data_IF_261410240453
#
_entry.id   IF_261410240453
#
_cell.length_a   1.000
_cell.length_b   1.000
_cell.length_c   1.000
_cell.angle_alpha   90.00
_cell.angle_beta   90.00
_cell.angle_gamma   90.00
#
_symmetry.space_group_name_H-M   'P 1'
#
loop_
_entity.id
_entity.type
_entity.pdbx_description
1 polymer ?
#
# COMPACT_ATOMS: atom_id res chain seq x y z
N UNK A 1 12.13 -2.36 -5.47
CA UNK A 1 11.23 -2.58 -5.60
C UNK A 1 9.86 -1.98 -5.54
N UNK A 2 8.62 -2.08 -6.54
CA UNK A 2 7.38 -1.62 -6.44
C UNK A 2 5.89 -2.13 -7.22
N UNK A 3 5.19 -2.21 -6.37
CA UNK A 3 3.98 -3.23 -6.90
C UNK A 3 2.95 -2.04 -7.69
N UNK A 4 2.69 -2.48 -8.60
CA UNK A 4 1.63 -1.23 -9.21
C UNK A 4 0.09 -2.05 -9.39
N UNK A 5 0.25 -3.41 -8.91
CA UNK A 5 -1.50 -4.36 -9.25
C UNK A 5 -1.41 -5.51 -8.24
N UNK A 6 -2.79 -5.57 -8.05
CA UNK A 6 -3.62 -6.30 -7.39
C UNK A 6 -2.78 -7.43 -7.09
N UNK A 7 -1.81 -8.18 -8.53
CA UNK A 7 -1.51 -9.67 -8.73
C UNK A 7 -0.24 -9.67 -7.44
N UNK A 8 0.59 -8.50 -8.41
CA UNK A 8 2.01 -8.61 -7.83
C UNK A 8 1.82 -8.28 -6.46
N UNK A 9 0.72 -7.77 -5.93
CA UNK A 9 0.44 -7.23 -4.39
C UNK A 9 0.18 -8.72 -3.51
N UNK A 10 -0.20 -9.61 -4.54
CA UNK A 10 -0.45 -10.85 -3.63
C UNK A 10 0.20 -11.87 -4.06
N UNK A 11 1.16 -11.76 -4.68
CA UNK A 11 2.39 -12.44 -4.81
C UNK A 11 3.57 -12.06 -4.12
N UNK A 12 3.57 -11.18 -3.84
CA UNK A 12 4.72 -10.22 -2.75
C UNK A 12 3.93 -10.44 -1.14
N UNK A 13 2.65 -10.59 -0.61
CA UNK A 13 2.49 -11.14 0.59
C UNK A 13 2.98 -12.79 0.15
N UNK A 14 2.46 -13.31 -0.50
CA UNK A 14 3.15 -15.10 -0.52
C UNK A 14 4.40 -15.37 -0.19
N UNK A 15 5.13 -14.48 -1.16
CA UNK A 15 6.76 -14.66 -1.19
C UNK A 15 7.00 -13.88 0.92
N UNK A 16 6.71 -13.07 1.06
CA UNK A 16 6.75 -12.76 2.45
C UNK A 16 6.55 -13.66 3.31
N UNK A 17 5.36 -14.54 3.35
CA UNK A 17 4.70 -15.42 4.07
C UNK A 17 5.69 -16.74 3.94
N UNK A 18 6.36 -17.20 2.86
CA UNK A 18 7.72 -18.07 2.47
C UNK A 18 8.93 -17.71 3.10
N UNK A 19 9.05 -16.25 3.63
CA UNK A 19 10.30 -15.82 3.80
C UNK A 19 10.35 -15.52 5.39
N UNK A 20 9.02 -15.42 6.13
CA UNK A 20 8.77 -15.18 7.68
C UNK A 20 10.19 -15.97 8.06
N UNK A 21 10.45 -17.22 8.27
CA UNK A 21 11.24 -18.06 8.98
C UNK A 21 12.64 -17.71 8.36
N UNK A 22 12.90 -16.67 7.88
CA UNK A 22 14.49 -16.03 8.03
C UNK A 22 15.04 -15.29 8.96
N UNK A 23 15.95 -16.25 9.79
CA UNK A 23 16.74 -16.19 10.52
C UNK A 23 17.38 -15.20 10.43
N UNK A 24 18.67 -15.08 9.11
CA UNK A 24 19.49 -13.75 8.94
C UNK A 24 19.08 -12.66 8.45
N UNK A 25 18.97 -11.50 8.83
CA UNK A 25 18.61 -10.51 7.91
C UNK A 25 19.35 -9.61 7.03
N UNK A 26 20.46 -10.04 7.30
CA UNK A 26 21.48 -9.32 6.37
C UNK A 26 21.77 -10.77 5.18
N UNK A 27 20.75 -11.84 4.97
CA UNK A 27 20.99 -12.88 3.85
C UNK A 27 20.09 -12.46 2.72
N UNK A 28 20.21 -13.01 1.78
CA UNK A 28 19.55 -12.53 0.51
C UNK A 28 18.29 -12.53 0.58
N UNK A 29 18.07 -13.42 1.38
CA UNK A 29 16.58 -13.75 1.58
C UNK A 29 15.51 -12.75 2.49
N UNK A 30 16.73 -12.32 3.48
CA UNK A 30 16.02 -11.20 4.68
C UNK A 30 15.97 -9.86 3.89
N UNK A 31 16.75 -9.35 2.61
CA UNK A 31 16.87 -8.27 2.55
C UNK A 31 15.97 -8.18 1.06
N UNK A 32 15.22 -9.35 0.19
CA UNK A 32 14.73 -9.34 -0.22
C UNK A 32 13.13 -9.49 0.59
N UNK A 33 12.73 -9.84 1.38
CA UNK A 33 11.52 -10.35 2.62
C UNK A 33 11.72 -8.39 3.26
N UNK A 34 12.80 -7.47 3.58
CA UNK A 34 12.76 -6.37 3.91
C UNK A 34 12.17 -5.70 2.81
N UNK A 35 12.40 -5.66 1.47
CA UNK A 35 12.50 -4.58 0.33
C UNK A 35 10.39 -5.00 0.09
N UNK A 36 10.70 -6.63 0.06
CA UNK A 36 9.15 -6.92 -0.20
C UNK A 36 7.63 -6.45 0.29
N UNK A 37 8.37 -6.11 1.90
CA UNK A 37 7.48 -5.65 3.36
C UNK A 37 7.22 -4.14 2.63
N UNK A 38 8.27 -3.18 2.45
CA UNK A 38 8.23 -1.85 2.19
C UNK A 38 7.48 -1.59 0.92
N UNK A 39 7.81 -2.74 -0.25
CA UNK A 39 7.20 -2.14 -1.68
C UNK A 39 5.49 -2.62 -1.06
N UNK A 40 5.06 -3.59 -0.32
CA UNK A 40 3.43 -3.93 0.46
C UNK A 40 3.04 -3.15 1.12
N UNK A 41 3.83 -2.07 1.79
CA UNK A 41 3.34 -0.97 2.59
C UNK A 41 2.82 0.24 1.91
N UNK A 42 3.69 0.52 0.74
CA UNK A 42 3.82 1.69 0.01
C UNK A 42 2.37 1.74 -1.30
N UNK A 43 2.52 0.30 -1.31
CA UNK A 43 1.00 -0.02 -2.29
C UNK A 43 0.20 0.07 -1.89
N UNK A 44 -0.26 -0.41 -0.61
CA UNK A 44 -1.21 0.06 0.49
C UNK A 44 -1.86 1.11 0.94
N UNK A 45 -0.76 2.00 1.41
CA UNK A 45 -0.91 3.47 1.79
C UNK A 45 -1.57 4.12 -0.09
N UNK A 46 -1.00 3.91 -0.79
CA UNK A 46 -1.30 4.14 -2.10
C UNK A 46 -2.84 4.01 -2.73
N UNK A 47 -3.23 3.09 -2.08
CA UNK A 47 -4.82 2.10 -2.25
C UNK A 47 -5.65 3.08 -1.53
N UNK A 48 -5.11 3.44 -0.20
CA UNK A 48 -5.87 3.91 0.86
C UNK A 48 -6.34 5.08 0.06
N UNK A 49 -5.41 6.08 -0.08
CA UNK A 49 -5.43 7.13 -1.09
C UNK A 49 -6.21 7.32 -1.74
N UNK A 50 -6.09 6.37 -2.75
CA UNK A 50 -6.83 6.27 -4.00
C UNK A 50 -8.81 6.42 -3.84
N UNK A 51 -8.67 5.62 -2.29
CA UNK A 51 -10.52 5.12 -2.07
C UNK A 51 -10.76 6.19 -1.11
N UNK A 52 -9.69 6.93 -0.57
CA UNK A 52 -10.36 8.34 -0.18
C UNK A 52 -10.80 9.21 -1.03
N UNK A 53 -10.18 9.22 -2.09
CA UNK A 53 -10.26 10.26 -3.28
C UNK A 53 -11.63 9.61 -3.88
N UNK A 54 -11.82 8.51 -4.14
CA UNK A 54 -13.01 8.18 -4.41
C UNK A 54 -14.28 8.60 -3.78
N UNK A 55 -14.13 7.90 -2.37
CA UNK A 55 -15.09 8.70 -1.97
C UNK A 55 -15.63 10.21 -1.91
N UNK A 56 -14.41 11.05 -1.88
CA UNK A 56 -14.73 12.34 -1.67
C UNK A 56 -15.49 12.70 -3.18
N UNK A 57 -15.43 12.04 -4.27
CA UNK A 57 -15.60 12.55 -5.64
C UNK A 57 -17.25 11.95 -5.68
N UNK A 58 -17.69 10.62 -4.71
CA UNK A 58 -19.29 10.58 -4.55
C UNK A 58 -19.85 11.35 -3.63
N UNK A 59 -19.15 12.31 -2.75
CA UNK A 59 -19.98 13.26 -2.09
C UNK A 59 -20.33 14.91 -3.00
N UNK A 60 -21.50 14.84 -2.59
CA UNK A 60 -21.58 16.41 -3.26
C UNK A 60 -20.99 17.51 -2.74
N UNK A 61 -20.43 17.91 -3.66
CA UNK A 61 -19.45 19.77 -3.25
C UNK A 61 -20.56 20.79 -2.19
N UNK A 62 -20.49 20.73 -1.19
CA UNK A 62 -21.33 21.16 -0.28
C UNK A 62 -20.14 22.55 -0.39
N UNK A 63 -21.29 23.59 -1.05
CA UNK A 63 -20.44 25.07 -1.47
C UNK A 63 -21.09 25.73 -0.46
N UNK A 64 -20.14 25.76 0.80
CA UNK A 64 -20.46 26.66 1.81
C UNK A 64 -19.75 28.33 1.22
N UNK A 65 -20.97 28.61 1.67
CA UNK A 65 -20.98 30.18 1.17
C UNK A 65 -20.33 30.60 2.45
N UNK A 66 -19.04 31.03 2.44
CA UNK A 66 -18.21 32.09 3.72
C UNK A 66 -18.65 33.14 3.39
N UNK A 67 -19.67 33.96 3.02
CA UNK A 67 -20.60 34.88 3.31
C UNK A 67 -21.57 34.69 4.06
N UNK A 68 -22.22 33.73 4.67
CA UNK A 68 -23.17 33.66 5.31
C UNK A 68 -22.61 33.69 7.40
N UNK A 69 -21.47 33.43 7.02
CA UNK A 69 -20.87 33.67 8.78
C UNK A 69 -20.41 34.36 9.21
#
# INVERSE_FOLDING_TARGET
MKINTQDEHRSALLAIEQLFDVDDPNSKEGKLLSSLIDAVEEYEEDQEVILAVRERVNQPEISVDLDDL
#
